data_IF_286836585012
#
_entry.id   IF_286836585012
#
_cell.length_a   1.000
_cell.length_b   1.000
_cell.length_c   1.000
_cell.angle_alpha   90.00
_cell.angle_beta   90.00
_cell.angle_gamma   90.00
#
_symmetry.space_group_name_H-M   'P 1'
#
loop_
_entity.id
_entity.type
_entity.pdbx_description
1 polymer ?
#
# COMPACT_ATOMS: atom_id res chain seq x y z
N UNK A 1 2.66 10.08 16.19
CA UNK A 1 2.10 8.54 16.78
C UNK A 1 0.66 8.37 16.19
N UNK A 2 -0.53 9.18 15.43
CA UNK A 2 -1.37 9.13 15.40
C UNK A 2 -1.61 9.45 13.95
N UNK A 3 -0.46 9.02 12.99
CA UNK A 3 -0.73 9.56 11.49
C UNK A 3 -0.57 8.52 10.83
N UNK A 4 -1.61 8.36 9.59
CA UNK A 4 -1.67 7.30 9.22
C UNK A 4 -1.94 7.95 6.98
N UNK A 5 -1.36 7.05 6.62
CA UNK A 5 -1.65 6.81 5.16
C UNK A 5 -2.28 6.02 4.55
N UNK A 6 -2.95 6.61 3.31
CA UNK A 6 -4.03 5.30 2.36
C UNK A 6 -4.30 5.80 0.89
N UNK A 7 -4.05 5.44 0.21
CA UNK A 7 -4.46 5.59 -1.30
C UNK A 7 -5.03 4.09 -2.47
N UNK A 8 -5.72 4.93 -3.27
CA UNK A 8 -6.02 4.19 -4.16
C UNK A 8 -5.49 3.96 -5.69
N UNK A 9 -5.32 3.02 -6.47
CA UNK A 9 -4.74 3.40 -7.92
C UNK A 9 -3.12 3.48 -7.99
N UNK A 10 -2.60 4.97 -8.63
CA UNK A 10 -1.80 5.50 -8.59
C UNK A 10 -1.54 6.66 -7.27
N UNK A 11 -2.41 6.65 -6.95
CA UNK A 11 -2.25 7.12 -5.06
C UNK A 11 -1.98 6.01 -4.13
N UNK A 12 -2.48 4.88 -4.51
CA UNK A 12 -1.73 3.70 -3.93
C UNK A 12 -0.43 3.70 -3.83
N UNK A 13 0.32 3.87 -5.39
CA UNK A 13 1.89 3.88 -5.64
C UNK A 13 2.23 5.04 -4.62
N UNK A 14 1.81 6.38 -4.48
CA UNK A 14 2.23 7.34 -3.73
C UNK A 14 2.28 7.23 -2.50
N UNK A 15 1.12 6.51 -1.96
CA UNK A 15 1.24 5.93 -0.36
C UNK A 15 2.61 5.16 0.03
N UNK A 16 2.97 4.30 -0.75
CA UNK A 16 3.81 3.30 -0.80
C UNK A 16 5.20 4.24 -1.13
N UNK A 17 5.37 4.78 -1.88
CA UNK A 17 6.43 5.82 -1.95
C UNK A 17 6.94 6.81 -0.32
N UNK A 18 5.80 7.45 -0.05
CA UNK A 18 5.67 8.09 0.92
C UNK A 18 5.58 7.50 2.30
N UNK A 19 5.17 5.98 2.26
CA UNK A 19 5.17 5.55 3.41
C UNK A 19 6.45 4.98 3.66
N UNK A 20 6.98 4.73 2.74
CA UNK A 20 8.54 3.48 3.06
C UNK A 20 9.75 4.95 2.83
N UNK A 21 9.30 6.26 2.36
CA UNK A 21 10.66 7.09 2.73
C UNK A 21 10.53 7.90 4.00
N UNK A 22 9.67 7.60 4.94
CA UNK A 22 9.30 8.21 6.35
C UNK A 22 8.44 7.47 6.93
N UNK A 23 9.34 6.06 7.21
CA UNK A 23 8.01 4.99 8.19
C UNK A 23 7.95 5.48 9.10
N UNK A 24 8.98 6.18 9.52
CA UNK A 24 8.34 6.69 11.18
C UNK A 24 7.70 7.89 11.36
N UNK A 25 6.89 8.17 9.93
CA UNK A 25 6.05 9.36 10.45
C UNK A 25 4.79 8.43 10.23
N UNK A 26 3.89 7.34 9.90
CA UNK A 26 3.12 6.66 9.69
C UNK A 26 3.09 5.37 10.53
N UNK A 27 2.35 5.23 11.13
CA UNK A 27 1.88 4.07 12.30
C UNK A 27 1.26 2.73 11.42
N UNK A 28 0.40 3.35 10.20
CA UNK A 28 -0.36 2.57 9.55
C UNK A 28 -0.47 3.53 7.98
N UNK A 29 -0.38 2.13 6.82
CA UNK A 29 -0.53 2.51 5.53
C UNK A 29 -1.71 1.49 5.06
N UNK A 30 -2.49 2.03 4.18
CA UNK A 30 -3.85 1.20 3.56
C UNK A 30 -3.14 1.84 2.06
N UNK A 31 -2.84 0.36 1.34
CA UNK A 31 -3.12 0.48 0.11
C UNK A 31 -3.67 -0.49 -0.58
N UNK A 32 -4.75 0.11 -1.80
CA UNK A 32 -5.37 -0.39 -2.63
C UNK A 32 -5.68 -0.48 -4.13
N UNK A 33 -5.81 -1.49 -4.92
CA UNK A 33 -5.62 -1.67 -6.11
C UNK A 33 -4.18 -1.16 -6.72
N UNK A 34 -3.28 -1.95 -6.20
CA UNK A 34 -1.38 -1.48 -7.03
C UNK A 34 -0.93 -2.68 -6.58
N UNK A 35 0.08 -2.46 -7.53
CA UNK A 35 1.51 -3.51 -7.07
C UNK A 35 2.52 -2.32 -6.39
N UNK A 36 3.46 -3.35 -6.44
CA UNK A 36 5.06 -2.84 -5.94
C UNK A 36 5.79 -1.84 -6.90
N UNK A 37 5.76 -1.71 -7.98
CA UNK A 37 6.27 -1.34 -8.91
C UNK A 37 5.26 -0.84 -10.13
N UNK A 38 5.75 0.32 -10.82
CA UNK A 38 5.31 0.82 -11.91
C UNK A 38 6.03 -0.25 -13.20
N UNK A 39 4.82 -0.52 -14.25
CA UNK A 39 5.64 -0.33 -15.85
C UNK A 39 6.81 0.10 -16.29
N UNK A 40 7.81 -0.76 -16.63
CA UNK A 40 9.18 0.82 -17.52
C UNK A 40 8.83 1.33 -18.44
N UNK A 41 8.81 2.73 -18.05
CA UNK A 41 8.92 3.52 -18.85
C UNK A 41 10.06 3.95 -19.93
N UNK A 42 9.48 4.16 -21.07
CA UNK A 42 10.39 3.73 -22.63
C UNK A 42 10.21 5.54 -22.97
N UNK A 43 11.80 5.88 -23.47
CA UNK A 43 11.52 7.24 -24.16
C UNK A 43 11.18 7.05 -25.58
N UNK A 44 11.04 8.10 -25.92
CA UNK A 44 10.88 8.32 -27.93
C UNK A 44 11.29 7.46 -28.86
N UNK A 45 12.74 6.75 -28.38
CA UNK A 45 13.52 5.71 -28.82
C UNK A 45 13.03 4.45 -28.84
N UNK A 46 12.06 4.35 -27.87
CA UNK A 46 12.03 2.64 -27.40
C UNK A 46 12.56 2.29 -26.42
N UNK A 47 14.06 3.14 -26.07
CA UNK A 47 14.62 2.58 -25.00
C UNK A 47 13.79 3.29 -23.29
N UNK A 48 14.25 2.45 -22.50
CA UNK A 48 13.74 2.18 -20.65
C UNK A 48 14.31 3.51 -20.11
N UNK A 49 13.86 4.48 -19.76
CA UNK A 49 14.15 5.25 -19.27
C UNK A 49 14.05 4.84 -17.28
N UNK A 50 15.89 5.01 -17.26
CA UNK A 50 16.05 4.62 -15.74
C UNK A 50 15.11 5.18 -14.97
N UNK A 51 14.56 4.33 -13.85
CA UNK A 51 13.56 5.13 -12.85
C UNK A 51 14.98 5.41 -11.69
N UNK A 52 14.46 6.61 -10.80
CA UNK A 52 15.07 6.70 -10.06
C UNK A 52 14.87 5.98 -8.62
N UNK A 53 15.66 5.37 -7.93
CA UNK A 53 15.19 4.76 -6.63
C UNK A 53 14.22 5.06 -5.92
N UNK A 54 14.69 6.73 -5.66
CA UNK A 54 13.59 7.34 -4.66
C UNK A 54 12.05 7.15 -4.79
N UNK A 55 11.48 6.78 -6.02
CA UNK A 55 10.20 6.44 -6.38
C UNK A 55 9.99 4.95 -6.59
N UNK A 56 10.94 4.34 -6.24
CA UNK A 56 11.08 2.85 -6.56
C UNK A 56 10.43 2.05 -4.91
N UNK A 57 9.08 1.79 -4.68
CA UNK A 57 8.52 1.28 -3.09
C UNK A 57 9.57 0.31 -2.88
N UNK A 58 9.71 -0.72 -3.84
CA UNK A 58 10.46 -2.30 -3.55
C UNK A 58 11.90 -2.08 -3.18
N UNK A 59 12.54 -0.64 -3.36
CA UNK A 59 13.83 -0.11 -3.57
C UNK A 59 13.68 -0.11 -2.11
N UNK A 60 12.77 0.89 -1.70
CA UNK A 60 12.58 1.89 -0.42
C UNK A 60 12.29 0.70 0.95
N UNK A 61 11.81 -0.29 0.28
CA UNK A 61 11.40 -2.00 1.40
C UNK A 61 12.34 -2.45 1.55
N UNK A 62 13.04 -2.80 0.75
CA UNK A 62 14.75 -3.49 0.92
C UNK A 62 15.40 -2.14 1.73
N UNK A 63 15.45 -1.70 1.88
CA UNK A 63 16.53 -0.53 2.45
C UNK A 63 15.79 -0.60 3.98
N UNK A 64 14.59 -0.25 4.13
CA UNK A 64 14.25 -0.18 5.41
C UNK A 64 14.84 -1.69 6.30
N UNK A 65 14.28 -2.65 5.16
CA UNK A 65 14.78 -4.00 5.75
C UNK A 65 16.36 -3.95 6.09
N UNK A 66 16.76 -3.68 5.33
CA UNK A 66 18.18 -3.97 5.55
C UNK A 66 19.24 -3.13 6.75
N UNK A 67 18.35 -1.81 6.63
CA UNK A 67 18.56 -0.79 8.10
C UNK A 67 18.08 -1.48 9.10
N UNK A 68 17.31 -2.56 9.50
CA UNK A 68 16.77 -2.99 10.66
C UNK A 68 15.59 -2.21 11.33
N UNK A 69 15.21 -0.76 10.09
CA UNK A 69 13.72 -0.44 10.69
C UNK A 69 12.86 -0.95 10.82
N UNK A 70 11.40 0.04 11.82
CA UNK A 70 10.32 -0.84 11.28
C UNK A 70 9.70 -0.29 10.11
N UNK A 71 8.67 -0.75 9.71
CA UNK A 71 7.56 -1.01 8.65
C UNK A 71 5.95 -0.17 9.37
N UNK A 72 5.66 0.75 8.80
CA UNK A 72 4.27 1.05 9.54
C UNK A 72 3.42 -0.19 8.98
N UNK A 73 2.33 -0.36 9.69
CA UNK A 73 1.07 -1.51 9.88
C UNK A 73 0.83 -1.28 8.36
N UNK A 74 0.57 -2.28 7.56
CA UNK A 74 -0.18 -2.55 6.10
C UNK A 74 -1.43 -3.20 6.32
N UNK A 75 -1.94 -2.46 5.39
CA UNK A 75 -3.42 -2.88 4.86
C UNK A 75 -3.89 -2.95 3.43
N UNK A 76 -3.41 -4.09 2.88
CA UNK A 76 -3.22 -4.31 1.08
C UNK A 76 -4.88 -4.71 0.74
N UNK A 77 -5.33 -4.16 -0.38
CA UNK A 77 -6.42 -4.75 -0.38
C UNK A 77 -6.79 -4.37 -2.06
N UNK A 78 -7.39 -5.47 -2.50
CA UNK A 78 -7.25 -5.18 -4.28
C UNK A 78 -8.47 -6.56 -4.73
N UNK A 79 -9.01 -6.39 -5.98
CA UNK A 79 -10.10 -6.92 -6.19
C UNK A 79 -9.16 -7.93 -7.40
N UNK A 80 -10.21 -9.56 -7.04
CA UNK A 80 -9.69 -10.38 -7.69
C UNK A 80 -9.73 -10.76 -9.38
N UNK A 81 -10.73 -9.17 -9.80
CA UNK A 81 -11.12 -9.36 -11.00
C UNK A 81 -10.45 -7.73 -11.46
N UNK A 82 -9.52 -7.25 -11.02
CA UNK A 82 -8.48 -6.38 -11.12
C UNK A 82 -7.26 -6.43 -12.05
N UNK A 83 -7.03 -6.18 -12.88
CA UNK A 83 -5.36 -6.67 -13.84
C UNK A 83 -4.86 -6.65 -13.32
N UNK A 84 -4.17 -5.65 -12.29
CA UNK A 84 -3.14 -5.62 -11.05
C UNK A 84 -3.30 -6.51 -10.16
N UNK A 85 -4.42 -7.21 -10.43
CA UNK A 85 -4.28 -8.20 -8.72
C UNK A 85 -2.94 -9.21 -8.46
N UNK A 86 -2.72 -9.76 -9.88
CA UNK A 86 -1.24 -10.66 -9.51
C UNK A 86 -0.03 -9.54 -9.27
N UNK A 87 0.01 -8.54 -9.50
CA UNK A 87 1.01 -7.56 -9.09
C UNK A 87 0.66 -7.13 -6.91
N UNK A 88 -0.08 -7.01 -6.95
CA UNK A 88 -0.72 -6.67 -5.23
C UNK A 88 -0.14 -8.08 -5.07
N UNK A 89 -0.79 -9.06 -5.37
CA UNK A 89 -0.70 -10.14 -4.44
C UNK A 89 1.52 -10.45 -3.85
N UNK A 90 1.83 -9.98 -5.19
CA UNK A 90 3.29 -10.02 -4.99
C UNK A 90 3.92 -9.02 -4.14
N UNK A 91 3.13 -8.01 -3.96
CA UNK A 91 3.49 -6.98 -3.01
C UNK A 91 3.17 -7.19 -1.63
N UNK A 92 2.42 -8.00 -1.13
CA UNK A 92 1.82 -8.38 -0.13
C UNK A 92 2.56 -9.51 0.25
N UNK A 93 2.80 -10.32 -0.36
CA UNK A 93 4.27 -11.58 -0.13
C UNK A 93 5.36 -10.55 0.15
N UNK A 94 5.57 -9.75 -0.82
CA UNK A 94 7.15 -9.78 -0.75
C UNK A 94 7.11 -8.43 0.89
N UNK A 95 5.96 -7.87 1.10
CA UNK A 95 6.14 -7.10 2.16
C UNK A 95 5.85 -8.31 3.51
N UNK A 96 5.26 -8.78 3.19
CA UNK A 96 5.10 -10.11 4.59
C UNK A 96 6.61 -10.78 4.74
N UNK A 97 7.42 -11.39 3.48
CA UNK A 97 8.82 -11.70 3.55
C UNK A 97 10.00 -10.67 4.13
N UNK A 98 9.32 -9.47 4.27
CA UNK A 98 10.45 -8.57 4.87
C UNK A 98 10.48 -8.26 6.01
N UNK A 99 9.59 -8.90 6.18
CA UNK A 99 8.96 -8.54 8.15
C UNK A 99 7.66 -7.64 8.52
N UNK A 100 6.96 -7.32 7.40
CA UNK A 100 5.95 -6.36 7.71
C UNK A 100 4.73 -6.85 8.08
N UNK A 101 4.00 -6.39 9.04
CA UNK A 101 3.03 -6.62 9.68
C UNK A 101 1.74 -5.96 8.18
N UNK A 102 1.05 -7.45 7.63
CA UNK A 102 0.28 -7.43 6.69
C UNK A 102 -0.84 -7.97 6.44
N UNK A 103 -1.90 -6.70 6.67
CA UNK A 103 -3.60 -7.30 6.71
C UNK A 103 -3.43 -7.53 5.26
N UNK A 104 -3.79 -8.35 4.35
CA UNK A 104 -4.29 -8.58 3.05
C UNK A 104 -5.56 -9.10 2.78
N UNK A 105 -6.32 -8.28 2.25
CA UNK A 105 -7.97 -8.47 1.85
C UNK A 105 -8.00 -8.94 0.42
N UNK A 106 -8.38 -9.53 -0.39
CA UNK A 106 -8.49 -10.20 -1.35
C UNK A 106 -10.59 -10.23 -1.74
N UNK A 107 -10.37 -9.57 -2.89
CA UNK A 107 -12.33 -9.37 -3.03
C UNK A 107 -13.01 -9.91 -4.29
N UNK A 108 -13.09 -11.02 -4.86
CA UNK A 108 -14.08 -11.59 -5.25
C UNK A 108 -14.87 -11.00 -6.03
N UNK A 109 -14.93 -10.88 -7.30
CA UNK A 109 -16.57 -10.40 -7.84
C UNK A 109 -15.87 -8.57 -7.93
N UNK A 110 -15.68 -8.31 -7.44
CA UNK A 110 -14.70 -6.85 -7.69
C UNK A 110 -13.24 -6.40 -8.79
N UNK A 111 -13.44 -5.29 -9.44
CA UNK A 111 -12.50 -5.22 -10.49
C UNK A 111 -11.34 -3.66 -10.01
N UNK A 112 -11.02 -3.21 -10.64
CA UNK A 112 -10.65 -1.67 -10.96
C UNK A 112 -11.14 -0.43 -10.29
N UNK A 113 -11.67 -0.34 -9.49
CA UNK A 113 -13.27 0.37 -9.55
C UNK A 113 -13.45 0.95 -7.81
N UNK A 114 -14.34 2.18 -8.14
CA UNK A 114 -15.14 3.30 -6.77
C UNK A 114 -15.92 1.84 -5.82
N UNK A 115 -16.54 0.61 -6.20
CA UNK A 115 -17.26 -0.22 -5.25
C UNK A 115 -16.23 -0.46 -4.21
N UNK A 116 -14.89 -1.26 -4.82
CA UNK A 116 -14.18 -2.03 -3.80
C UNK A 116 -13.36 -0.41 -3.04
N UNK A 117 -13.10 0.60 -3.70
CA UNK A 117 -12.56 1.59 -2.98
C UNK A 117 -13.20 2.43 -1.29
N UNK A 118 -14.77 2.35 -2.19
CA UNK A 118 -15.34 2.64 -0.81
C UNK A 118 -15.85 1.54 0.14
N UNK A 119 -15.67 0.68 -0.21
CA UNK A 119 -15.62 -0.24 0.85
C UNK A 119 -14.53 -0.40 2.02
N UNK A 120 -13.03 -0.50 1.23
CA UNK A 120 -12.16 -0.82 1.96
C UNK A 120 -11.49 0.55 2.18
N UNK A 121 -12.49 1.50 2.00
CA UNK A 121 -11.63 3.09 2.98
C UNK A 121 -12.43 3.16 4.14
N UNK A 122 -13.62 2.29 4.15
CA UNK A 122 -14.12 2.36 5.41
C UNK A 122 -13.56 1.56 6.21
N UNK A 123 -13.41 0.11 5.67
CA UNK A 123 -12.77 -1.20 6.38
C UNK A 123 -11.42 -0.27 7.07
N UNK A 124 -10.53 0.02 6.33
CA UNK A 124 -9.36 0.53 6.86
C UNK A 124 -9.55 1.40 7.96
N UNK A 125 -10.65 2.66 7.90
CA UNK A 125 -10.55 3.41 8.84
C UNK A 125 -11.05 2.85 10.40
N UNK A 126 -12.00 1.62 9.84
CA UNK A 126 -12.51 0.48 10.96
C UNK A 126 -10.83 -0.07 11.70
N UNK A 127 -10.09 -0.70 10.95
CA UNK A 127 -8.95 -1.60 11.25
C UNK A 127 -8.04 -0.38 11.95
N UNK A 128 -7.31 0.89 11.26
CA UNK A 128 -6.06 1.46 11.76
C UNK A 128 -6.24 1.27 13.40
N UNK A 129 -4.67 1.16 13.96
CA UNK A 129 -4.68 1.00 15.40
C UNK A 129 -4.84 2.19 16.16
N UNK A 130 -6.16 2.91 16.27
CA UNK A 130 -6.22 4.42 17.06
C UNK A 130 -6.09 4.05 18.70
N UNK A 131 -5.31 4.81 18.74
CA UNK A 131 -4.99 5.17 21.26
C UNK A 131 -5.33 7.05 21.15
N UNK A 132 -6.54 7.30 20.18
CA UNK A 132 -6.59 8.46 20.61
C UNK A 132 -8.48 8.17 21.44
N UNK A 133 -8.89 9.85 22.29
CA UNK A 133 -10.44 9.38 22.55
C UNK A 133 -11.56 8.56 21.61
N UNK A 134 -11.29 8.40 20.22
CA UNK A 134 -11.99 7.89 19.73
C UNK A 134 -12.28 6.04 19.50
N UNK A 135 -10.55 5.84 20.28
CA UNK A 135 -10.35 4.60 19.68
C UNK A 135 -11.42 3.02 19.82
N UNK A 136 -12.39 3.63 20.49
CA UNK A 136 -13.33 2.49 20.78
C UNK A 136 -14.48 2.89 20.70
N UNK A 137 -14.69 3.82 19.80
CA UNK A 137 -15.78 4.41 19.22
C UNK A 137 -16.71 3.42 18.09
N UNK A 138 -17.83 2.70 18.39
CA UNK A 138 -17.58 2.13 16.75
C UNK A 138 -18.22 3.20 16.24
N UNK A 139 -17.73 3.82 14.94
CA UNK A 139 -18.22 4.13 13.68
C UNK A 139 -19.54 3.61 13.40
N UNK A 140 -21.10 4.48 13.51
CA UNK A 140 -22.37 3.65 12.65
C UNK A 140 -22.38 4.84 11.49
N UNK A 141 -21.72 4.31 10.61
CA UNK A 141 -21.79 4.77 9.34
C UNK A 141 -22.91 3.92 8.90
#
# INVERSE_FOLDING_TARGET
EHTYIAGLSMGGYGTLVHGFSSPEQYRAMGVFSVGGSLPPQKDENGNDIPQDPRWQPMVLAEKIHEEGRQFPKMYIACGEADPLYPSAVELQEKMKDLGADVTWVSRPGYAHEWRLWDEQVEAFLNWIPRTDFYAGSKRRI
#
